data_IF_285377523602
#
_entry.id   IF_285377523602
#
_cell.length_a   1.000
_cell.length_b   1.000
_cell.length_c   1.000
_cell.angle_alpha   90.00
_cell.angle_beta   90.00
_cell.angle_gamma   90.00
#
_symmetry.space_group_name_H-M   'P 1'
#
loop_
_entity.id
_entity.type
_entity.pdbx_description
1 polymer ?
#
# COMPACT_ATOMS: atom_id res chain seq x y z
N UNK A 1 20.54 -45.58 6.78
CA UNK A 1 19.73 -45.50 5.29
C UNK A 1 18.24 -45.11 6.18
N UNK A 2 18.17 -44.11 5.70
CA UNK A 2 16.95 -43.34 4.97
C UNK A 2 15.72 -42.91 6.11
N UNK A 3 15.11 -41.91 6.47
CA UNK A 3 15.21 -40.48 5.85
C UNK A 3 14.13 -39.83 7.36
N UNK A 4 15.02 -38.92 8.06
CA UNK A 4 14.41 -37.05 7.74
C UNK A 4 13.21 -37.03 7.29
N UNK A 5 12.21 -37.18 7.80
CA UNK A 5 10.67 -36.77 7.65
C UNK A 5 10.10 -35.39 9.47
N UNK A 6 10.76 -35.02 9.94
CA UNK A 6 10.21 -34.62 10.91
C UNK A 6 10.28 -33.05 11.22
N UNK A 7 9.97 -32.28 10.04
CA UNK A 7 10.76 -30.54 9.92
C UNK A 7 9.36 -30.25 9.59
N UNK A 8 8.16 -30.60 9.76
CA UNK A 8 6.82 -29.40 9.89
C UNK A 8 6.35 -29.66 10.39
N UNK A 9 7.31 -29.16 11.92
CA UNK A 9 6.29 -28.63 13.33
C UNK A 9 5.02 -27.32 12.88
N UNK A 10 4.01 -27.79 12.83
CA UNK A 10 2.89 -26.43 12.88
C UNK A 10 3.47 -25.04 13.63
N UNK A 11 3.47 -23.83 12.57
CA UNK A 11 3.51 -22.74 13.64
C UNK A 11 2.31 -22.66 13.67
N UNK A 12 1.55 -23.56 14.36
CA UNK A 12 -0.50 -23.28 14.76
C UNK A 12 -0.45 -21.99 15.26
N UNK A 13 0.30 -21.34 16.14
CA UNK A 13 -0.10 -20.21 16.96
C UNK A 13 0.03 -18.60 15.72
N UNK A 14 0.29 -19.50 14.65
CA UNK A 14 0.55 -18.06 13.36
C UNK A 14 -0.25 -18.47 12.72
N UNK A 15 -1.05 -19.55 12.69
CA UNK A 15 -2.10 -20.51 11.55
C UNK A 15 -3.62 -19.50 11.54
N UNK A 16 -4.15 -18.53 10.88
CA UNK A 16 -5.03 -18.29 11.34
C UNK A 16 -6.15 -18.70 9.94
N UNK A 17 -6.67 -19.72 10.43
CA UNK A 17 -7.42 -20.40 9.08
C UNK A 17 -8.42 -19.87 9.54
N UNK A 18 -9.76 -20.03 8.22
CA UNK A 18 -11.27 -19.61 7.97
C UNK A 18 -11.45 -18.22 8.14
N UNK A 19 -10.41 -17.22 8.26
CA UNK A 19 -10.96 -16.04 8.95
C UNK A 19 -11.44 -15.02 7.69
N UNK A 20 -12.17 -14.66 7.23
CA UNK A 20 -13.22 -13.28 6.91
C UNK A 20 -11.79 -11.93 6.53
N UNK A 21 -11.45 -11.87 7.05
CA UNK A 21 -10.25 -10.55 7.27
C UNK A 21 -8.81 -11.40 7.67
N UNK A 22 -7.71 -10.87 7.63
CA UNK A 22 -6.55 -11.72 8.08
C UNK A 22 -5.31 -10.76 7.47
N UNK A 23 -4.51 -10.41 8.36
CA UNK A 23 -2.93 -10.07 8.08
C UNK A 23 -1.61 -10.83 7.19
N UNK A 24 -1.74 -10.57 6.09
CA UNK A 24 -0.57 -10.87 5.31
C UNK A 24 0.40 -9.61 4.56
N UNK A 25 1.54 -9.89 4.81
CA UNK A 25 2.35 -9.18 4.01
C UNK A 25 2.39 -7.52 4.10
N UNK A 26 1.64 -7.18 5.66
CA UNK A 26 1.51 -5.97 5.54
C UNK A 26 0.40 -5.18 5.18
N UNK A 27 -0.26 -6.11 4.91
CA UNK A 27 -2.03 -6.14 4.26
C UNK A 27 -2.74 -6.67 5.05
N UNK A 28 -4.07 -5.92 5.15
CA UNK A 28 -5.44 -6.69 5.50
C UNK A 28 -5.74 -7.19 4.54
N UNK A 29 -6.32 -8.38 4.43
CA UNK A 29 -7.19 -8.73 2.97
C UNK A 29 -8.45 -9.23 3.57
N UNK A 30 -9.43 -8.94 2.84
CA UNK A 30 -10.80 -9.15 3.39
C UNK A 30 -11.77 -9.43 1.69
N UNK A 31 -13.19 -9.82 2.06
CA UNK A 31 -13.73 -10.05 0.91
C UNK A 31 -13.59 -8.50 0.40
N UNK A 32 -13.66 -7.32 0.59
CA UNK A 32 -14.16 -5.93 0.30
C UNK A 32 -12.42 -5.49 -0.51
N UNK A 33 -11.43 -6.61 -0.52
CA UNK A 33 -9.76 -6.05 -0.74
C UNK A 33 -9.12 -6.30 -0.11
N UNK A 34 -8.20 -5.29 -0.45
CA UNK A 34 -6.61 -5.27 0.29
C UNK A 34 -6.72 -4.12 0.98
N UNK A 35 -6.38 -4.42 2.27
CA UNK A 35 -6.05 -2.61 2.91
C UNK A 35 -4.52 -2.68 3.60
N UNK A 36 -4.28 -1.63 4.20
CA UNK A 36 -2.88 -1.04 4.23
C UNK A 36 -3.23 -1.86 5.89
N UNK A 37 -2.37 -2.38 6.80
CA UNK A 37 -2.36 -2.81 8.18
C UNK A 37 -2.28 -1.40 8.76
N UNK A 38 -3.61 -1.53 9.53
CA UNK A 38 -4.06 -0.42 10.64
C UNK A 38 -2.91 0.13 11.38
N UNK A 39 -1.80 -0.86 12.00
CA UNK A 39 -0.68 -0.79 12.88
C UNK A 39 0.35 0.42 11.58
N UNK A 40 0.46 -0.13 11.13
CA UNK A 40 0.99 0.58 9.96
C UNK A 40 0.55 2.26 9.89
N UNK A 41 -0.60 2.68 9.14
CA UNK A 41 -1.26 3.43 9.23
C UNK A 41 -1.28 3.99 10.23
N UNK A 42 -1.79 3.48 11.18
CA UNK A 42 -1.53 4.09 12.83
C UNK A 42 0.09 4.69 13.38
N UNK A 43 0.78 4.39 12.62
CA UNK A 43 2.20 4.70 12.76
C UNK A 43 2.81 5.91 12.21
N UNK A 44 1.74 5.75 10.64
CA UNK A 44 2.21 6.90 9.91
C UNK A 44 1.41 8.28 10.24
N UNK A 45 0.15 7.83 10.98
CA UNK A 45 -0.52 9.08 11.61
C UNK A 45 0.31 9.73 12.53
N UNK A 46 0.66 8.81 13.60
CA UNK A 46 1.67 9.63 14.54
C UNK A 46 3.09 9.89 14.42
N UNK A 47 3.33 9.95 13.10
CA UNK A 47 4.48 9.90 11.98
C UNK A 47 5.22 11.51 12.97
N UNK A 48 6.25 11.75 13.43
CA UNK A 48 6.86 13.39 13.65
C UNK A 48 7.49 13.52 12.11
N UNK A 49 6.87 15.39 12.21
CA UNK A 49 7.51 16.18 10.66
C UNK A 49 9.27 15.32 11.03
N UNK A 50 9.98 15.22 9.56
CA UNK A 50 11.16 14.76 9.45
C UNK A 50 12.29 16.00 9.91
N UNK A 51 12.86 15.88 10.62
CA UNK A 51 13.95 17.17 10.38
C UNK A 51 15.49 16.92 10.07
N UNK A 52 15.17 15.42 9.27
CA UNK A 52 16.78 15.03 8.67
C UNK A 52 16.56 14.17 7.52
N UNK A 53 17.42 14.22 6.43
CA UNK A 53 17.04 13.56 5.27
C UNK A 53 17.18 12.01 5.63
N UNK A 54 17.43 11.38 6.45
CA UNK A 54 17.61 10.12 6.87
C UNK A 54 15.87 9.61 7.73
N UNK A 55 15.44 10.80 8.41
CA UNK A 55 13.92 10.63 8.61
C UNK A 55 13.13 10.34 7.65
N UNK A 56 13.22 11.36 6.48
CA UNK A 56 12.61 11.87 5.40
C UNK A 56 12.18 10.62 4.46
N UNK A 57 13.61 9.60 4.44
CA UNK A 57 14.23 8.71 3.84
C UNK A 57 13.73 7.48 4.06
N UNK A 58 13.34 7.24 5.63
CA UNK A 58 12.49 6.01 6.25
C UNK A 58 11.31 6.16 6.13
N UNK A 59 10.56 7.51 6.33
CA UNK A 59 8.83 7.71 5.81
C UNK A 59 8.71 7.19 4.91
N UNK A 60 9.45 8.25 3.66
CA UNK A 60 9.52 7.46 1.94
C UNK A 60 9.34 6.00 1.99
N UNK A 61 10.67 5.52 2.40
CA UNK A 61 10.07 4.00 2.22
C UNK A 61 9.10 3.03 2.47
N UNK A 62 8.53 3.72 3.55
CA UNK A 62 6.89 3.01 4.18
C UNK A 62 6.13 3.78 3.40
N UNK A 63 5.88 4.98 3.03
CA UNK A 63 5.04 5.72 1.99
C UNK A 63 5.45 4.83 0.73
N UNK A 64 5.99 4.40 -0.22
CA UNK A 64 6.39 4.22 -1.37
C UNK A 64 5.91 2.74 -1.08
N UNK A 65 5.67 1.83 -0.23
CA UNK A 65 5.09 0.39 -0.11
C UNK A 65 4.00 0.81 -0.28
N UNK A 66 2.77 1.81 0.02
CA UNK A 66 1.23 1.88 0.15
C UNK A 66 1.49 2.60 -0.85
N UNK A 67 2.31 2.61 -1.68
CA UNK A 67 2.00 4.28 -2.62
C UNK A 67 1.09 3.91 -3.79
N UNK A 68 0.09 2.36 -4.18
CA UNK A 68 -0.78 2.17 -4.56
C UNK A 68 -2.17 2.65 -4.18
N UNK A 69 -2.50 3.21 -2.70
CA UNK A 69 -3.50 3.49 -1.84
C UNK A 69 -3.34 5.06 -2.15
N UNK A 70 -2.20 5.57 -2.58
CA UNK A 70 -1.93 6.56 -3.04
C UNK A 70 -2.40 7.64 -4.73
N UNK A 71 -3.13 8.14 -4.64
CA UNK A 71 -3.42 8.79 -6.07
C UNK A 71 -2.37 9.84 -6.50
N UNK A 72 -1.56 9.69 -7.60
CA UNK A 72 -0.70 10.49 -7.86
C UNK A 72 0.45 11.08 -6.69
N UNK A 73 0.64 9.56 -6.45
CA UNK A 73 1.88 9.81 -5.32
C UNK A 73 3.18 10.14 -5.56
N UNK A 74 3.92 9.89 -7.05
CA UNK A 74 5.02 10.69 -7.38
C UNK A 74 4.98 12.43 -7.51
N UNK A 75 3.89 12.90 -7.82
CA UNK A 75 3.45 14.56 -7.89
C UNK A 75 3.66 14.70 -6.59
N UNK A 76 2.78 13.96 -5.34
CA UNK A 76 2.75 14.41 -4.22
C UNK A 76 4.58 14.59 -3.27
N UNK A 77 5.40 13.17 -3.64
CA UNK A 77 6.57 12.98 -3.32
C UNK A 77 7.31 13.91 -3.97
N UNK A 78 7.36 14.28 -4.73
CA UNK A 78 8.52 15.27 -5.83
C UNK A 78 8.80 16.64 -5.03
N UNK A 79 7.86 17.69 -3.86
CA UNK A 79 8.37 19.05 -3.48
C UNK A 79 8.94 18.33 -2.07
N UNK A 80 9.05 17.10 -1.41
CA UNK A 80 9.82 16.13 -0.36
C UNK A 80 11.10 16.92 -0.24
N UNK A 81 11.54 16.89 -1.34
CA UNK A 81 13.09 17.17 -1.77
C UNK A 81 13.70 18.71 -1.17
N UNK A 82 12.26 19.80 -1.61
CA UNK A 82 12.53 20.96 -1.14
C UNK A 82 11.79 22.05 -0.27
N UNK A 83 10.32 21.49 -0.39
CA UNK A 83 9.00 21.81 1.03
C UNK A 83 8.78 21.14 1.34
N UNK A 84 9.32 20.59 2.71
CA UNK A 84 9.31 19.47 3.45
C UNK A 84 7.81 19.28 4.14
N UNK A 85 7.49 20.09 4.76
CA UNK A 85 7.09 20.24 5.77
C UNK A 85 4.95 19.89 5.02
N UNK A 86 4.49 21.04 4.09
CA UNK A 86 3.28 20.66 3.79
C UNK A 86 3.25 19.37 2.49
N UNK A 87 4.27 19.51 2.11
CA UNK A 87 3.90 18.22 1.08
C UNK A 87 4.07 16.53 1.82
N UNK A 88 4.24 16.75 3.25
CA UNK A 88 4.97 15.54 4.01
C UNK A 88 3.17 15.15 4.72
N UNK A 89 2.80 16.50 5.40
CA UNK A 89 1.66 16.81 5.83
C UNK A 89 -0.01 16.03 4.96
N UNK A 90 0.40 16.57 3.35
CA UNK A 90 -0.74 16.12 2.41
C UNK A 90 -0.20 14.98 2.33
N UNK A 91 0.99 13.89 2.34
CA UNK A 91 1.08 12.71 2.01
C UNK A 91 0.97 11.71 2.63
N UNK A 92 1.06 12.18 4.44
CA UNK A 92 0.69 11.62 5.27
C UNK A 92 -0.91 11.61 5.34
N UNK A 93 -1.70 12.54 4.98
CA UNK A 93 -3.21 12.34 5.24
C UNK A 93 -3.69 11.15 3.98
N UNK A 94 -3.00 11.91 2.95
CA UNK A 94 -3.46 10.49 1.90
C UNK A 94 -3.53 9.14 2.06
N UNK A 95 -2.17 8.68 2.41
CA UNK A 95 -1.64 7.63 3.02
C UNK A 95 -3.00 6.73 3.98
N UNK A 96 -3.64 8.01 5.21
CA UNK A 96 -4.38 7.99 6.07
C UNK A 96 -5.78 7.71 5.58
N UNK A 97 -6.20 8.74 4.42
CA UNK A 97 -7.63 8.63 3.94
C UNK A 97 -8.47 7.62 3.35
N UNK A 98 -7.58 6.70 2.73
CA UNK A 98 -8.10 6.07 1.26
C UNK A 98 -7.22 4.55 1.43
N UNK A 99 -7.83 4.01 2.62
CA UNK A 99 -6.88 2.33 2.57
C UNK A 99 -7.75 1.15 1.66
N UNK A 100 -8.52 1.56 0.98
CA UNK A 100 -9.49 -0.17 0.39
C UNK A 100 -9.14 0.11 -1.06
N UNK A 101 -8.50 -0.86 -1.85
CA UNK A 101 -7.94 -1.59 -3.06
C UNK A 101 -8.85 -3.18 -2.98
N UNK A 102 -10.10 -2.50 -4.22
CA UNK A 102 -10.85 -3.95 -4.51
C UNK A 102 -9.64 -4.67 -5.45
N UNK A 103 -10.51 -5.93 -5.16
CA UNK A 103 -10.01 -7.14 -5.77
C UNK A 103 -9.92 -7.17 -7.97
N UNK A 104 -8.81 -7.30 -8.12
CA UNK A 104 -9.24 -7.33 -9.90
C UNK A 104 -10.09 -8.53 -10.14
N UNK A 105 -11.20 -8.35 -11.10
CA UNK A 105 -11.96 -9.19 -11.23
C UNK A 105 -11.53 -9.62 -12.92
N UNK A 106 -10.63 -10.67 -13.22
CA UNK A 106 -9.94 -10.82 -14.73
C UNK A 106 -11.00 -11.16 -15.61
N UNK A 107 -12.12 -11.35 -15.46
CA UNK A 107 -13.24 -11.27 -16.45
C UNK A 107 -13.74 -9.88 -17.00
N UNK A 108 -13.69 -8.92 -16.49
CA UNK A 108 -13.73 -7.57 -17.06
C UNK A 108 -12.96 -6.73 -17.50
N UNK A 109 -12.76 -6.11 -18.74
CA UNK A 109 -11.06 -5.74 -19.25
C UNK A 109 -10.55 -4.73 -18.15
N UNK A 110 -9.16 -4.53 -18.32
CA UNK A 110 -8.83 -3.66 -17.91
C UNK A 110 -8.41 -2.43 -18.48
N UNK A 111 -8.63 -1.31 -18.02
CA UNK A 111 -8.19 0.23 -18.66
C UNK A 111 -6.71 0.29 -17.77
N UNK A 112 -5.76 0.60 -18.50
CA UNK A 112 -4.76 1.35 -18.72
C UNK A 112 -5.03 3.01 -18.74
N UNK A 113 -5.01 3.75 -17.96
CA UNK A 113 -4.44 5.53 -17.94
C UNK A 113 -3.14 6.01 -17.92
N UNK A 114 -2.82 6.07 -19.56
CA UNK A 114 -1.57 6.81 -18.99
C UNK A 114 -1.04 8.09 -19.23
N UNK A 115 -0.25 8.82 -18.67
CA UNK A 115 0.13 10.24 -18.49
C UNK A 115 1.53 10.46 -18.30
N UNK A 116 2.12 11.50 -19.01
CA UNK A 116 4.04 11.64 -19.66
C UNK A 116 3.61 12.97 -19.69
N UNK A 117 5.19 13.22 -19.00
CA UNK A 117 5.28 15.27 -19.20
C UNK A 117 6.56 15.33 -19.48
N UNK A 118 7.84 16.27 -19.24
CA UNK A 118 9.08 16.49 -19.53
C UNK A 118 9.63 15.88 -18.29
N UNK A 119 8.87 15.94 -17.13
CA UNK A 119 8.85 15.76 -15.74
C UNK A 119 8.71 14.11 -14.82
N UNK A 120 7.75 13.59 -15.82
CA UNK A 120 7.70 12.10 -15.27
C UNK A 120 6.31 11.79 -16.41
N UNK A 121 6.33 10.62 -15.59
CA UNK A 121 5.20 9.18 -16.02
C UNK A 121 4.55 9.09 -14.93
N UNK A 122 3.31 8.39 -15.49
CA UNK A 122 2.54 8.07 -14.72
C UNK A 122 1.46 7.03 -15.18
N UNK A 123 0.45 6.33 -14.91
CA UNK A 123 0.45 5.02 -15.02
C UNK A 123 -0.89 4.99 -14.05
N UNK A 124 -2.33 4.34 -14.37
CA UNK A 124 -3.16 3.45 -13.62
C UNK A 124 -3.98 2.55 -14.03
N UNK A 125 -3.83 1.51 -13.51
CA UNK A 125 -4.77 0.51 -14.27
C UNK A 125 -6.07 1.00 -12.90
N UNK A 126 -7.49 0.32 -13.98
CA UNK A 126 -8.88 0.64 -13.34
C UNK A 126 -9.24 -0.49 -13.99
N UNK A 127 -10.72 -0.75 -13.56
CA UNK A 127 -11.68 -1.88 -13.88
C UNK A 127 -13.08 -0.94 -13.76
N UNK A 128 -14.06 -1.14 -14.83
CA UNK A 128 -15.63 -0.61 -14.69
C UNK A 128 -16.05 -1.82 -13.79
N UNK A 129 -16.14 -1.46 -12.63
CA UNK A 129 -16.78 -2.49 -11.34
C UNK A 129 -18.48 -2.53 -11.54
N UNK A 130 -18.90 -1.44 -12.30
CA UNK A 130 -20.29 -0.83 -12.44
C UNK A 130 -21.06 -1.86 -13.49
N UNK A 131 -20.45 -2.52 -14.14
CA UNK A 131 -21.00 -2.89 -15.05
C UNK A 131 -21.17 -4.52 -14.89
N UNK A 132 -21.24 -4.60 -13.58
CA UNK A 132 -21.48 -6.19 -12.90
C UNK A 132 -23.00 -6.32 -13.40
N UNK A 133 -23.76 -7.04 -14.63
CA UNK A 133 -24.60 -7.38 -15.49
C UNK A 133 -25.06 -8.39 -14.73
#
# INVERSE_FOLDING_TARGET
MSQQWLHIFSVSAKCHLFQAREKYLGHVVSRDGVQPDPEKIKAVEQWPIPKCSKELQQFLGLAYYYRWFVKGFAQIAEPLHHECDKAFLHLKAQLTEHPVLTHLDFKIPFLVDIDASGDGLGAVLSQDIARKE
#
